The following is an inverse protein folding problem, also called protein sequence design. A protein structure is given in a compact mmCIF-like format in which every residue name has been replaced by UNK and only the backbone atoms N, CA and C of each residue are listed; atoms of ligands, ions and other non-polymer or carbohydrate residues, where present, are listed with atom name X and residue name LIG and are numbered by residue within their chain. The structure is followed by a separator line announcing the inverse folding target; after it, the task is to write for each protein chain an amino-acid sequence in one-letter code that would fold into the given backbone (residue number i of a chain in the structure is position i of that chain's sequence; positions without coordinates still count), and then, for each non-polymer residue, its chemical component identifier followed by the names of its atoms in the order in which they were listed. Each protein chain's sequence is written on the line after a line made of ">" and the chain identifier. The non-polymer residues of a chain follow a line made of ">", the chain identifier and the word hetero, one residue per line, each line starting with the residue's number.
data_IF_702766418709
#
_entry.id   IF_702766418709
#
_cell.length_a   1.000
_cell.length_b   1.000
_cell.length_c   1.000
_cell.angle_alpha   90.00
_cell.angle_beta   90.00
_cell.angle_gamma   90.00
#
_symmetry.space_group_name_H-M   'P 1'
#
loop_
_entity.id
_entity.type
_entity.pdbx_description
1 polymer ?
#
# COMPACT_ATOMS: atom_id res chain seq x y z
N UNK A 1 -16.58 -2.54 49.35
CA UNK A 1 -16.54 -3.51 48.47
C UNK A 1 -16.58 -4.80 48.58
N UNK A 2 -17.80 -5.35 47.95
CA UNK A 2 -18.25 -7.27 48.08
C UNK A 2 -17.05 -7.45 47.71
N UNK A 3 -16.98 -9.09 48.59
CA UNK A 3 -16.31 -10.36 47.36
C UNK A 3 -16.70 -10.34 45.85
N UNK A 4 -17.66 -10.24 45.52
CA UNK A 4 -18.64 -10.13 44.19
C UNK A 4 -17.93 -8.79 43.50
N UNK A 5 -18.09 -7.34 44.04
CA UNK A 5 -17.26 -6.30 43.48
C UNK A 5 -15.71 -6.95 42.89
N UNK A 6 -14.41 -7.54 43.89
CA UNK A 6 -13.40 -8.03 43.47
C UNK A 6 -13.43 -9.29 42.40
N UNK A 7 -14.48 -10.14 42.65
CA UNK A 7 -14.92 -11.29 41.57
C UNK A 7 -14.92 -10.35 39.74
N UNK A 8 -15.30 -9.39 40.30
CA UNK A 8 -15.88 -8.72 39.10
C UNK A 8 -14.59 -7.71 38.54
N UNK A 9 -14.29 -7.04 39.11
CA UNK A 9 -13.06 -6.42 38.95
C UNK A 9 -11.74 -7.03 38.18
N UNK A 10 -11.69 -8.53 38.70
CA UNK A 10 -10.92 -9.36 38.72
C UNK A 10 -11.32 -10.14 37.04
N UNK A 11 -12.80 -10.40 37.00
CA UNK A 11 -12.67 -11.14 35.58
C UNK A 11 -12.81 -10.10 34.71
N UNK A 12 -12.86 -8.73 35.23
CA UNK A 12 -12.77 -7.77 33.75
C UNK A 12 -11.48 -7.62 33.60
N UNK A 13 -10.38 -7.77 34.27
CA UNK A 13 -8.87 -7.74 34.72
C UNK A 13 -8.73 -8.94 33.66
N UNK A 14 -9.22 -10.24 33.90
CA UNK A 14 -8.80 -11.79 32.70
C UNK A 14 -9.38 -11.95 31.85
N UNK A 15 -10.25 -10.83 31.13
CA UNK A 15 -10.70 -10.25 29.64
C UNK A 15 -9.41 -9.67 29.27
N UNK A 16 -8.31 -8.89 29.72
CA UNK A 16 -7.45 -9.17 28.37
C UNK A 16 -6.70 -9.99 27.89
N UNK A 17 -7.36 -10.73 26.78
CA UNK A 17 -6.75 -11.03 25.65
C UNK A 17 -5.21 -11.04 25.81
N UNK A 18 -4.56 -12.24 26.36
CA UNK A 18 -3.05 -12.35 26.26
C UNK A 18 -3.10 -12.33 24.99
N UNK A 19 -1.63 -10.56 24.81
CA UNK A 19 -1.22 -9.95 23.57
C UNK A 19 0.22 -11.44 23.63
N UNK A 20 0.53 -11.47 22.98
CA UNK A 20 1.84 -12.30 23.08
C UNK A 20 3.03 -10.98 23.45
N UNK A 21 3.10 -11.10 24.06
CA UNK A 21 4.37 -10.02 24.80
C UNK A 21 5.44 -10.22 24.04
N UNK A 22 5.32 -11.61 23.81
CA UNK A 22 6.75 -12.37 23.22
C UNK A 22 7.01 -11.81 21.39
N UNK A 23 6.17 -10.81 21.16
CA UNK A 23 6.28 -11.03 19.68
C UNK A 23 6.50 -9.40 19.44
N UNK A 24 6.54 -8.22 20.33
CA UNK A 24 6.41 -7.27 20.35
C UNK A 24 8.19 -6.98 20.31
N UNK A 25 8.65 -5.89 19.16
CA UNK A 25 9.68 -5.56 19.37
C UNK A 25 10.00 -4.35 20.19
N UNK A 26 11.01 -4.79 21.38
CA UNK A 26 11.50 -3.98 22.28
C UNK A 26 11.62 -2.62 22.16
N UNK A 27 12.00 -2.26 21.24
CA UNK A 27 12.07 -1.02 20.78
C UNK A 27 11.56 -0.94 19.21
N UNK A 28 10.38 -0.64 18.83
CA UNK A 28 10.37 -0.60 17.19
C UNK A 28 11.00 0.94 16.65
N UNK A 29 11.49 0.40 16.09
CA UNK A 29 12.40 1.57 15.30
C UNK A 29 11.37 2.01 13.65
N UNK A 30 10.72 1.62 13.07
CA UNK A 30 9.80 1.81 11.78
C UNK A 30 8.71 1.03 12.03
N UNK A 31 7.76 2.25 11.50
CA UNK A 31 6.15 1.79 11.38
C UNK A 31 5.76 2.12 10.01
N UNK A 32 5.24 0.81 9.25
CA UNK A 32 4.78 0.79 8.15
C UNK A 32 3.89 0.56 7.74
N UNK A 33 2.88 1.51 6.87
CA UNK A 33 1.64 2.14 7.20
C UNK A 33 0.84 1.74 5.48
N UNK A 34 0.13 0.82 5.89
CA UNK A 34 -1.02 0.65 4.26
C UNK A 34 -2.04 2.21 4.56
N UNK A 35 -2.83 2.16 2.86
CA UNK A 35 -3.20 3.49 3.50
C UNK A 35 -4.77 3.42 3.12
N UNK A 36 -4.95 2.58 2.33
CA UNK A 36 -6.38 2.64 1.44
C UNK A 36 -7.15 1.38 2.68
N UNK A 37 -8.14 1.46 3.73
CA UNK A 37 -8.58 0.55 4.67
C UNK A 37 -7.92 0.73 5.77
N UNK A 38 -6.69 1.15 6.00
CA UNK A 38 -5.97 1.70 7.30
C UNK A 38 -5.33 2.63 7.42
N UNK A 39 -4.79 3.31 7.34
CA UNK A 39 -4.74 4.82 7.55
C UNK A 39 -5.88 5.53 7.52
N UNK A 40 -6.20 5.69 5.84
CA UNK A 40 -7.52 6.45 5.31
C UNK A 40 -8.58 5.92 5.82
N UNK A 41 -9.64 6.82 6.59
CA UNK A 41 -10.79 6.29 6.99
C UNK A 41 -11.63 6.39 5.82
N UNK A 42 -12.70 5.90 6.10
CA UNK A 42 -13.81 5.82 4.38
C UNK A 42 -14.16 7.07 4.02
N UNK A 43 -13.85 7.98 4.54
CA UNK A 43 -14.09 9.56 4.06
C UNK A 43 -12.49 9.87 3.08
N UNK A 44 -11.56 9.07 2.96
CA UNK A 44 -10.74 9.04 1.99
C UNK A 44 -9.26 10.14 2.97
N UNK A 45 -9.61 9.84 4.39
CA UNK A 45 -8.84 11.49 5.08
C UNK A 45 -8.32 10.58 6.27
N UNK A 46 -6.98 11.34 6.92
CA UNK A 46 -6.37 10.92 8.02
C UNK A 46 -6.83 11.99 9.16
N UNK A 47 -7.12 11.09 10.34
CA UNK A 47 -7.86 11.45 11.19
C UNK A 47 -7.03 12.39 12.06
N UNK A 48 -7.54 13.31 13.19
CA UNK A 48 -6.82 14.06 13.88
C UNK A 48 -5.66 13.46 14.60
N UNK A 49 -6.70 11.89 15.45
CA UNK A 49 -6.10 11.54 16.56
C UNK A 49 -5.01 10.49 15.79
N UNK A 50 -5.22 9.52 14.62
CA UNK A 50 -4.26 9.20 14.19
C UNK A 50 -2.85 10.39 13.29
N UNK A 51 -2.87 11.42 13.10
CA UNK A 51 -2.23 12.30 12.86
C UNK A 51 -1.03 12.73 13.63
N UNK A 52 -2.15 13.17 15.53
CA UNK A 52 -1.29 13.47 16.51
C UNK A 52 -0.55 12.43 16.80
N UNK A 53 -0.71 11.15 16.72
CA UNK A 53 0.21 9.90 17.65
C UNK A 53 1.40 9.36 16.57
N UNK A 54 1.22 9.81 15.40
CA UNK A 54 1.93 9.36 14.06
C UNK A 54 3.43 10.59 13.70
N UNK A 55 2.71 11.68 14.61
CA UNK A 55 3.89 12.86 14.66
C UNK A 55 4.35 12.36 15.67
N UNK A 56 3.76 12.13 16.71
CA UNK A 56 4.44 12.07 17.98
C UNK A 56 5.38 11.26 17.94
N UNK A 57 5.28 9.74 17.10
CA UNK A 57 5.89 8.68 17.28
C UNK A 57 7.41 8.97 15.92
N UNK A 58 6.83 9.68 15.26
CA UNK A 58 8.10 10.46 14.62
C UNK A 58 9.02 11.33 15.15
N UNK A 59 8.76 11.65 16.10
CA UNK A 59 9.28 13.07 16.66
C UNK A 59 10.60 11.97 17.96
N UNK A 60 9.46 10.97 18.47
CA UNK A 60 10.88 9.97 19.33
C UNK A 60 11.74 9.38 18.12
N UNK A 61 11.94 9.92 17.09
CA UNK A 61 12.82 9.01 15.48
C UNK A 61 12.10 7.42 15.32
N UNK A 62 10.83 7.08 15.62
CA UNK A 62 11.07 5.99 14.73
C UNK A 62 10.49 6.34 13.17
N UNK A 63 11.13 5.65 12.69
CA UNK A 63 10.29 5.96 10.62
C UNK A 63 9.15 6.22 10.88
N UNK A 64 8.35 6.22 10.15
CA UNK A 64 6.95 6.05 9.36
C UNK A 64 6.95 5.95 8.17
N UNK A 65 6.52 4.72 7.50
CA UNK A 65 6.91 4.67 6.09
C UNK A 65 5.58 4.44 5.72
N UNK A 66 4.82 5.49 4.49
CA UNK A 66 3.42 4.96 4.10
C UNK A 66 3.50 3.69 3.08
N UNK A 67 2.72 3.41 2.85
CA UNK A 67 3.13 1.48 1.86
C UNK A 67 2.03 1.71 1.49
N UNK A 68 1.70 1.83 -0.23
CA UNK A 68 0.78 1.87 -1.15
C UNK A 68 0.63 1.57 -2.72
N UNK A 69 -0.21 0.58 -3.07
CA UNK A 69 -0.23 0.54 -4.35
C UNK A 69 -0.38 1.41 -4.98
N UNK A 70 -0.87 3.06 -4.45
CA UNK A 70 -0.96 4.44 -5.67
C UNK A 70 0.45 4.76 -5.98
N UNK A 71 0.67 5.02 -7.25
CA UNK A 71 1.68 6.47 -7.34
C UNK A 71 2.37 7.37 -6.07
N UNK A 72 3.64 6.93 -6.33
CA UNK A 72 4.08 8.37 -5.25
C UNK A 72 3.32 9.43 -5.25
N UNK A 73 3.83 10.07 -6.60
CA UNK A 73 3.12 11.66 -6.56
C UNK A 73 1.23 11.76 -5.88
N UNK A 74 1.32 10.79 -5.52
CA UNK A 74 -0.64 10.43 -4.95
C UNK A 74 -0.46 10.31 -3.39
N UNK A 75 0.46 9.55 -2.97
CA UNK A 75 0.68 9.89 -1.86
C UNK A 75 1.87 11.01 -0.72
N UNK A 76 1.89 11.53 -1.83
CA UNK A 76 2.70 13.06 -0.98
C UNK A 76 2.21 14.26 -0.36
N UNK A 77 0.76 14.17 -1.14
CA UNK A 77 -0.59 14.97 -0.43
C UNK A 77 -0.49 14.59 1.21
N UNK A 78 -0.75 13.24 1.58
CA UNK A 78 -1.29 12.50 2.82
C UNK A 78 0.22 12.70 3.72
N UNK A 79 1.60 12.23 3.09
CA UNK A 79 2.45 12.68 3.55
C UNK A 79 3.14 14.03 4.71
N UNK A 80 2.60 14.87 3.62
CA UNK A 80 2.54 16.33 3.91
C UNK A 80 1.54 16.99 5.02
N UNK A 81 0.42 15.96 5.12
CA UNK A 81 -0.83 16.65 5.58
C UNK A 81 -0.48 15.86 6.96
N UNK A 82 0.56 14.95 7.40
CA UNK A 82 1.12 14.44 8.50
C UNK A 82 2.20 14.78 8.59
N UNK A 83 3.18 15.84 8.10
CA UNK A 83 4.09 16.14 8.11
C UNK A 83 5.44 14.80 8.04
N UNK A 84 5.06 13.98 7.45
CA UNK A 84 6.46 13.16 7.47
C UNK A 84 6.98 13.31 6.05
N UNK A 85 8.57 12.97 6.96
CA UNK A 85 9.55 13.89 5.51
C UNK A 85 10.45 12.15 4.94
N UNK A 86 9.65 10.85 5.41
CA UNK A 86 10.37 9.62 5.35
C UNK A 86 9.93 9.37 3.88
N UNK A 87 10.93 8.31 3.48
CA UNK A 87 10.48 6.81 2.51
C UNK A 87 9.09 6.83 1.94
N UNK A 88 8.60 6.73 1.03
CA UNK A 88 7.25 5.99 0.45
C UNK A 88 7.80 5.12 -0.47
N UNK A 89 6.74 3.47 0.34
CA UNK A 89 6.72 2.31 -0.63
C UNK A 89 5.29 2.61 -1.48
N UNK A 90 5.52 2.72 -3.13
CA UNK A 90 4.94 3.35 -3.78
C UNK A 90 4.39 2.40 -4.55
N UNK A 91 3.06 2.18 -5.39
CA UNK A 91 3.37 0.84 -6.71
C UNK A 91 3.18 -0.48 -5.64
N UNK A 92 2.55 -0.89 -5.19
CA UNK A 92 2.90 -2.02 -4.13
C UNK A 92 4.16 -2.45 -3.98
N UNK A 93 5.57 -1.67 -4.05
CA UNK A 93 6.71 -1.88 -3.51
C UNK A 93 7.84 -1.70 -5.32
N UNK A 94 6.98 -1.32 -6.51
CA UNK A 94 7.44 -1.34 -7.49
C UNK A 94 8.23 0.33 -7.73
N UNK A 95 8.48 1.06 -6.10
CA UNK A 95 8.83 2.81 -6.62
C UNK A 95 9.13 2.81 -4.97
N UNK A 96 10.83 2.88 -4.07
CA UNK A 96 10.85 3.23 -2.93
C UNK A 96 11.79 4.50 -3.10
N UNK A 97 10.73 5.84 -2.76
CA UNK A 97 11.20 7.08 -3.04
C UNK A 97 11.26 8.28 -2.19
N UNK A 98 12.01 9.00 -1.92
CA UNK A 98 12.15 9.93 -0.28
C UNK A 98 10.96 10.93 -0.61
N UNK A 99 10.04 11.05 0.25
CA UNK A 99 8.81 11.94 0.37
C UNK A 99 9.56 13.44 -0.42
N UNK A 100 10.43 13.98 0.48
CA UNK A 100 11.07 15.30 0.08
C UNK A 100 12.40 15.44 -0.42
N UNK A 101 13.13 14.49 -0.42
CA UNK A 101 14.58 14.81 -1.18
C UNK A 101 14.21 14.13 -2.69
N UNK A 102 13.38 13.44 -2.87
CA UNK A 102 13.02 12.59 -4.26
C UNK A 102 14.31 11.84 -4.29
N UNK A 103 14.76 11.02 -3.40
CA UNK A 103 15.82 10.03 -3.75
C UNK A 103 15.69 8.93 -3.65
N UNK A 104 15.97 8.09 -4.79
CA UNK A 104 15.23 6.73 -5.13
C UNK A 104 15.69 5.77 -4.18
N UNK A 105 15.35 4.65 -3.51
CA UNK A 105 15.96 3.74 -2.73
C UNK A 105 16.01 2.34 -3.60
N UNK A 106 14.83 2.27 -4.48
CA UNK A 106 14.56 1.26 -5.51
C UNK A 106 13.41 1.48 -6.10
N UNK A 107 13.85 0.88 -7.34
CA UNK A 107 12.92 0.75 -8.61
C UNK A 107 12.70 -0.34 -9.26
N UNK A 108 11.94 -1.09 -9.22
CA UNK A 108 11.84 -1.99 -9.96
C UNK A 108 10.49 -2.15 -10.83
N UNK A 109 10.70 -2.00 -12.60
CA UNK A 109 10.32 -1.10 -13.10
C UNK A 109 9.82 -2.80 -14.22
N UNK A 110 8.37 -2.46 -14.70
CA UNK A 110 8.22 -3.35 -15.54
C UNK A 110 9.06 -3.99 -16.92
N UNK A 111 9.28 -4.96 -17.46
CA UNK A 111 10.56 -5.08 -18.51
C UNK A 111 10.33 -4.35 -19.93
N UNK A 112 10.52 -3.56 -20.30
CA UNK A 112 10.29 -2.93 -21.60
C UNK A 112 9.74 -3.87 -23.19
N UNK A 113 10.12 -5.21 -22.86
CA UNK A 113 9.69 -5.87 -23.34
C UNK A 113 7.89 -6.39 -23.13
N UNK A 114 7.65 -6.21 -22.21
CA UNK A 114 5.84 -7.02 -21.58
C UNK A 114 5.72 -5.21 -21.67
N UNK A 115 5.93 -4.16 -21.28
CA UNK A 115 5.28 -3.20 -21.58
C UNK A 115 5.12 -2.78 -22.91
N UNK A 116 5.93 -3.47 -23.99
CA UNK A 116 5.16 -3.40 -25.71
C UNK A 116 4.57 -4.49 -25.92
N UNK A 117 4.25 -5.64 -25.35
CA UNK A 117 3.34 -7.13 -25.64
C UNK A 117 1.66 -6.17 -25.56
N UNK A 118 1.64 -5.51 -24.06
CA UNK A 118 0.71 -4.81 -23.52
C UNK A 118 0.02 -3.61 -24.55
N UNK A 119 1.05 -2.51 -25.09
CA UNK A 119 0.86 -1.68 -25.68
C UNK A 119 0.53 -2.12 -27.03
N UNK A 120 1.00 -3.37 -27.54
CA UNK A 120 0.36 -3.93 -29.05
C UNK A 120 -0.75 -4.36 -28.38
N UNK A 121 -1.27 -5.08 -27.75
CA UNK A 121 -2.56 -5.45 -26.78
C UNK A 121 -3.74 -4.44 -26.98
N UNK A 122 -3.40 -3.97 -26.35
CA UNK A 122 -4.56 -2.30 -26.04
C UNK A 122 -4.60 -1.61 -27.59
N UNK A 123 -3.98 -1.56 -28.46
CA UNK A 123 -3.90 -1.12 -29.97
C UNK A 123 -4.81 -2.13 -30.54
N UNK A 124 -4.97 -2.94 -31.01
CA UNK A 124 -5.38 -4.34 -31.14
C UNK A 124 -7.12 -4.20 -30.77
N UNK A 125 -7.06 -4.63 -29.34
CA UNK A 125 -8.44 -4.63 -29.03
C UNK A 125 -9.02 -3.14 -28.31
N UNK A 126 -8.39 -2.24 -28.79
CA UNK A 126 -8.65 -0.77 -28.47
C UNK A 126 -9.16 -0.41 -27.20
N UNK A 127 -8.36 -0.77 -25.96
CA UNK A 127 -9.07 -0.67 -24.77
C UNK A 127 -7.98 0.51 -24.52
N UNK A 128 -8.11 1.47 -23.17
CA UNK A 128 -7.53 2.42 -22.94
C UNK A 128 -6.61 2.00 -21.46
N UNK A 129 -4.95 2.30 -21.75
CA UNK A 129 -3.99 2.25 -20.77
C UNK A 129 -3.59 3.13 -20.25
N UNK A 130 -3.43 2.91 -18.84
CA UNK A 130 -2.67 4.26 -18.66
C UNK A 130 -1.22 3.71 -18.30
N UNK A 131 0.06 4.60 -18.43
CA UNK A 131 1.01 4.08 -18.42
C UNK A 131 2.25 4.85 -17.43
N UNK A 132 2.24 4.02 -16.32
CA UNK A 132 2.82 5.35 -15.35
C UNK A 132 4.85 5.06 -15.48
N UNK A 133 5.01 6.33 -16.01
CA UNK A 133 6.58 5.98 -16.11
C UNK A 133 7.37 7.49 -15.42
N UNK A 134 8.23 7.46 -14.84
CA UNK A 134 8.44 8.56 -14.03
C UNK A 134 8.20 8.80 -13.17
N UNK A 135 6.73 8.27 -12.66
CA UNK A 135 5.90 8.75 -11.83
C UNK A 135 5.05 10.00 -12.36
N UNK A 136 4.88 9.93 -13.24
CA UNK A 136 4.15 10.71 -14.47
C UNK A 136 3.17 9.60 -15.37
N UNK A 137 1.51 9.97 -15.72
CA UNK A 137 0.61 9.01 -15.67
C UNK A 137 1.06 9.59 -17.12
N UNK A 138 0.88 8.33 -18.29
CA UNK A 138 0.41 8.68 -20.07
C UNK A 138 -0.43 7.95 -20.59
N UNK A 139 -1.23 8.45 -21.28
CA UNK A 139 -2.21 8.09 -21.99
C UNK A 139 -1.89 7.96 -23.58
N UNK A 140 -3.09 7.17 -24.37
CA UNK A 140 -2.92 7.47 -25.77
C UNK A 140 -4.01 9.19 -26.12
N UNK A 141 -5.17 9.10 -25.42
CA UNK A 141 -6.07 10.39 -25.50
C UNK A 141 -6.62 10.25 -24.23
N UNK A 142 -7.09 11.40 -23.98
CA UNK A 142 -7.81 11.26 -22.77
C UNK A 142 -9.22 10.79 -22.66
N UNK A 143 -10.06 10.33 -22.43
CA UNK A 143 -11.35 10.05 -22.11
C UNK A 143 -11.70 9.78 -20.53
N UNK A 144 -13.17 9.04 -20.76
CA UNK A 144 -13.81 8.76 -19.53
C UNK A 144 -13.00 7.74 -18.34
N UNK A 145 -12.28 6.93 -19.23
CA UNK A 145 -10.87 6.26 -18.01
C UNK A 145 -10.16 7.10 -17.31
N UNK A 146 -9.43 8.12 -18.15
CA UNK A 146 -8.08 9.09 -17.55
C UNK A 146 -9.03 9.56 -16.62
N UNK A 147 -10.25 10.17 -16.65
CA UNK A 147 -10.79 10.99 -15.97
C UNK A 147 -11.29 10.53 -14.72
N UNK A 148 -11.91 8.92 -15.12
CA UNK A 148 -12.08 8.23 -13.56
C UNK A 148 -10.59 8.07 -12.45
N UNK A 149 -9.83 8.11 -13.22
CA UNK A 149 -8.55 8.12 -12.82
C UNK A 149 -8.08 9.04 -11.93
N UNK A 150 -8.34 10.23 -12.47
CA UNK A 150 -7.52 11.36 -12.07
C UNK A 150 -8.88 12.06 -10.84
N UNK A 151 -9.72 11.94 -11.14
CA UNK A 151 -10.85 11.70 -9.82
C UNK A 151 -10.35 11.15 -8.65
N UNK A 152 -10.24 9.62 -8.78
CA UNK A 152 -9.47 8.55 -7.64
C UNK A 152 -8.47 9.03 -6.95
N UNK A 153 -7.52 9.93 -8.30
CA UNK A 153 -6.02 9.70 -7.70
C UNK A 153 -5.59 10.84 -7.12
N UNK A 154 -6.32 12.45 -8.07
CA UNK A 154 -5.74 13.39 -8.06
C UNK A 154 -4.31 14.11 -9.50
N UNK A 155 -4.73 12.59 -9.64
CA UNK A 155 -3.14 12.56 -10.76
C UNK A 155 -3.81 12.95 -12.39
N UNK A 156 -3.23 13.56 -13.12
CA UNK A 156 -3.82 14.29 -14.19
C UNK A 156 -3.00 13.72 -15.18
N UNK A 157 -3.79 12.87 -16.24
CA UNK A 157 -2.95 12.05 -17.96
C UNK A 157 -2.41 13.19 -18.36
N UNK A 158 -1.28 12.85 -19.34
CA UNK A 158 -0.23 13.41 -19.88
C UNK A 158 -0.71 12.27 -21.53
N UNK A 159 -1.36 13.06 -22.70
CA UNK A 159 -1.92 12.53 -23.95
C UNK A 159 -1.21 12.46 -24.73
N UNK A 160 -0.14 11.39 -25.09
CA UNK A 160 1.22 11.41 -26.39
C UNK A 160 0.58 11.09 -27.59
N UNK A 161 -1.08 10.50 -28.07
CA UNK A 161 -1.55 10.18 -29.46
C UNK A 161 -1.01 8.84 -29.87
N UNK A 162 0.24 8.53 -29.58
CA UNK A 162 0.88 6.78 -29.51
C UNK A 162 1.22 6.57 -28.57
N UNK A 163 1.15 5.64 -28.29
CA UNK A 163 1.67 5.25 -27.32
C UNK A 163 2.94 4.03 -27.37
N UNK A 164 3.16 3.89 -28.69
CA UNK A 164 4.08 3.14 -29.06
C UNK A 164 5.50 4.09 -29.09
N UNK A 165 5.30 5.34 -28.58
CA UNK A 165 6.76 6.16 -28.53
C UNK A 165 7.25 5.77 -27.31
N UNK A 166 5.99 5.37 -26.21
CA UNK A 166 7.21 4.86 -25.38
C UNK A 166 7.32 2.91 -25.34
N UNK A 167 7.00 2.62 -25.80
CA UNK A 167 7.23 1.09 -25.82
C UNK A 167 8.91 0.45 -25.45
N UNK A 168 9.39 1.81 -25.98
CA UNK A 168 11.21 1.20 -25.22
C UNK A 168 11.36 1.36 -23.79
N UNK A 169 10.62 1.95 -23.27
CA UNK A 169 10.26 2.38 -21.67
C UNK A 169 10.22 1.49 -20.83
N UNK A 170 10.60 1.73 -19.79
CA UNK A 170 10.10 0.68 -18.18
C UNK A 170 9.01 1.49 -17.64
N UNK A 171 7.87 1.38 -17.59
CA UNK A 171 6.98 1.67 -16.88
C UNK A 171 6.98 1.53 -14.93
N UNK A 172 6.73 2.09 -14.54
CA UNK A 172 6.53 1.29 -12.71
C UNK A 172 5.12 0.53 -12.70
N UNK A 173 4.50 1.13 -13.88
CA UNK A 173 3.00 0.13 -13.80
C UNK A 173 2.48 0.53 -15.24
N UNK A 174 1.85 -0.82 -15.63
CA UNK A 174 0.83 -0.86 -16.92
C UNK A 174 -0.46 -1.10 -16.22
N UNK A 175 -1.78 -0.28 -16.40
CA UNK A 175 -3.18 -0.73 -16.13
C UNK A 175 -3.93 -0.05 -17.27
N UNK A 176 -4.80 -1.25 -17.56
CA UNK A 176 -6.12 -1.13 -18.49
C UNK A 176 -7.41 -1.03 -17.37
N UNK A 177 -8.13 -0.26 -18.57
CA UNK A 177 -9.00 0.06 -17.81
C UNK A 177 -10.52 -0.15 -18.92
N UNK A 178 -11.30 -0.78 -18.53
CA UNK A 178 -12.24 -0.88 -18.89
C UNK A 178 -14.05 -1.00 -18.53
N UNK A 179 -14.93 -1.25 -18.96
CA UNK A 179 -16.26 -1.55 -18.40
C UNK A 179 -15.88 -3.03 -17.84
N UNK A 180 -16.36 -3.13 -16.67
CA UNK A 180 -16.07 -4.27 -15.32
C UNK A 180 -16.41 -5.66 -16.23
N UNK A 181 -17.26 -5.87 -16.93
CA UNK A 181 -17.91 -7.19 -17.72
C UNK A 181 -16.17 -7.39 -18.53
N UNK A 182 -15.94 -6.26 -19.50
CA UNK A 182 -14.66 -6.87 -20.17
C UNK A 182 -13.48 -7.27 -19.78
N UNK A 183 -13.63 -6.16 -18.64
CA UNK A 183 -12.66 -6.17 -17.78
C UNK A 183 -12.43 -7.86 -16.90
N UNK A 184 -13.73 -8.64 -16.50
CA UNK A 184 -13.79 -9.72 -15.93
C UNK A 184 -13.49 -11.45 -17.11
N UNK A 185 -13.38 -10.58 -18.60
CA UNK A 185 -13.50 -11.75 -19.25
C UNK A 185 -12.25 -11.26 -19.96
N UNK A 186 -11.39 -10.59 -19.52
CA UNK A 186 -10.06 -10.05 -19.99
C UNK A 186 -9.05 -10.57 -18.74
N UNK A 187 -9.36 -10.08 -17.81
CA UNK A 187 -8.79 -10.95 -16.40
C UNK A 187 -7.75 -12.21 -16.40
N UNK A 188 -8.36 -13.48 -17.20
CA UNK A 188 -8.11 -14.51 -16.49
C UNK A 188 -7.16 -14.97 -17.92
N UNK A 189 -7.64 -14.09 -18.99
CA UNK A 189 -6.65 -14.96 -20.17
C UNK A 189 -5.33 -13.89 -20.19
N UNK A 190 -5.47 -12.35 -19.69
CA UNK A 190 -4.08 -11.77 -19.21
C UNK A 190 -2.98 -12.07 -18.11
N UNK A 191 -3.97 -13.03 -17.34
CA UNK A 191 -3.30 -13.62 -15.96
C UNK A 191 -2.71 -14.81 -16.78
N UNK A 192 -3.08 -15.50 -17.39
CA UNK A 192 -2.59 -16.87 -18.16
C UNK A 192 -1.33 -16.53 -18.96
N UNK A 193 -1.47 -14.99 -19.94
CA UNK A 193 -0.45 -14.93 -20.75
C UNK A 193 0.52 -14.03 -19.91
N UNK A 194 0.52 -13.25 -19.24
CA UNK A 194 1.52 -12.84 -18.43
C UNK A 194 1.71 -13.02 -17.00
N UNK A 195 1.10 -13.49 -16.50
CA UNK A 195 1.07 -14.17 -15.00
C UNK A 195 2.66 -14.89 -14.34
N UNK A 196 3.17 -15.16 -15.68
CA UNK A 196 4.50 -15.92 -15.21
C UNK A 196 5.86 -15.16 -15.08
N UNK A 197 5.60 -13.97 -16.02
CA UNK A 197 6.03 -13.22 -15.74
C UNK A 197 6.05 -11.76 -14.92
N UNK A 198 5.33 -11.43 -14.86
CA UNK A 198 4.34 -10.42 -14.54
C UNK A 198 3.35 -10.78 -13.20
N UNK A 199 3.30 -9.41 -12.29
CA UNK A 199 2.76 -9.89 -11.31
C UNK A 199 1.24 -8.87 -11.90
N UNK A 200 -0.06 -9.93 -12.16
CA UNK A 200 -1.20 -9.09 -12.63
C UNK A 200 -2.03 -9.36 -11.87
N UNK A 201 -2.98 -8.02 -11.49
CA UNK A 201 -4.42 -8.25 -10.38
C UNK A 201 -5.14 -7.53 -10.95
N UNK A 202 -6.05 -7.24 -10.23
CA UNK A 202 -7.16 -6.70 -10.50
C UNK A 202 -7.12 -5.47 -8.75
N UNK A 203 -7.44 -4.65 -8.54
CA UNK A 203 -7.54 -3.08 -8.07
C UNK A 203 -8.92 -2.95 -7.96
N UNK A 204 -9.63 -2.63 -9.00
CA UNK A 204 -10.88 -2.42 -9.26
C UNK A 204 -11.29 -2.78 -10.29
N UNK A 205 -13.10 -2.49 -9.80
CA UNK A 205 -13.96 -3.78 -11.01
C UNK A 205 -13.22 -3.60 -12.45
N UNK A 206 -12.83 -2.20 -12.48
CA UNK A 206 -12.41 -1.41 -14.24
C UNK A 206 -11.46 -1.79 -14.67
N UNK A 207 -10.03 -2.29 -13.75
CA UNK A 207 -8.76 -2.24 -13.77
C UNK A 207 -8.07 -3.71 -13.63
N UNK A 208 -7.04 -3.62 -14.35
CA UNK A 208 -6.31 -4.85 -14.69
C UNK A 208 -4.97 -4.19 -14.55
N UNK A 209 -3.77 -4.13 -13.57
CA UNK A 209 -2.54 -3.78 -13.43
C UNK A 209 -2.04 -4.92 -13.51
N UNK A 210 -0.59 -4.55 -14.42
CA UNK A 210 0.49 -5.47 -14.71
C UNK A 210 1.81 -4.32 -13.67
N UNK A 211 2.78 -5.35 -12.90
CA UNK A 211 3.79 -4.58 -12.14
C UNK A 211 4.51 -5.82 -12.38
N UNK A 212 6.04 -5.68 -12.08
CA UNK A 212 7.22 -6.17 -12.23
C UNK A 212 7.04 -7.47 -10.81
N UNK A 213 7.15 -9.20 -11.14
CA UNK A 213 6.97 -9.74 -10.17
C UNK A 213 7.63 -9.74 -8.76
N UNK A 214 8.43 -8.74 -8.64
CA UNK A 214 9.41 -8.66 -7.37
C UNK A 214 8.49 -7.29 -7.15
N UNK A 215 7.29 -6.75 -7.42
CA UNK A 215 6.94 -5.91 -7.03
C UNK A 215 6.05 -6.13 -5.43
N UNK A 216 6.27 -5.97 -4.76
CA UNK A 216 5.68 -6.80 -3.41
C UNK A 216 6.01 -5.82 -2.28
N UNK A 217 4.93 -5.16 -1.19
CA UNK A 217 5.08 -4.38 0.22
C UNK A 217 6.29 -4.94 1.07
N UNK A 218 6.10 -6.11 1.18
CA UNK A 218 7.30 -6.73 2.14
C UNK A 218 8.57 -6.77 1.60
N UNK A 219 8.87 -7.13 0.23
CA UNK A 219 10.36 -7.15 -0.16
C UNK A 219 10.86 -5.69 -0.54
N UNK A 220 9.80 -4.79 -0.99
CA UNK A 220 10.39 -3.12 -0.88
C UNK A 220 10.30 -2.85 0.71
N UNK A 221 9.91 -2.85 1.34
CA UNK A 221 9.79 -2.99 2.99
C UNK A 221 11.13 -3.40 3.78
N UNK A 222 11.31 -4.85 3.20
CA UNK A 222 12.61 -5.21 3.57
C UNK A 222 13.61 -4.43 3.27
N UNK A 223 14.08 -4.13 2.15
CA UNK A 223 15.15 -3.58 1.26
C UNK A 223 15.20 -2.47 1.90
N UNK A 224 14.35 -1.67 2.43
CA UNK A 224 14.27 0.15 2.48
C UNK A 224 14.96 -0.11 3.91
N UNK A 225 14.13 -1.45 4.99
CA UNK A 225 14.90 -1.43 6.35
C UNK A 225 16.36 -1.61 6.29
N UNK A 226 16.95 -2.65 5.65
CA UNK A 226 18.19 -2.58 5.12
C UNK A 226 19.10 -1.73 5.05
N UNK A 227 18.88 -1.02 4.16
CA UNK A 227 18.95 0.71 3.78
C UNK A 227 19.26 1.48 4.83
N UNK A 228 18.00 1.45 5.90
CA UNK A 228 17.99 2.39 6.93
C UNK A 228 18.86 1.81 7.92
N UNK A 229 19.83 0.66 7.99
CA UNK A 229 20.18 -0.18 8.83
C UNK A 229 19.25 -0.68 10.09
N UNK A 230 18.01 -0.89 9.97
CA UNK A 230 17.18 -1.35 10.78
C UNK A 230 16.63 -2.66 10.84
N UNK A 231 16.85 -3.15 11.68
CA UNK A 231 16.69 -5.02 11.75
C UNK A 231 15.27 -4.70 11.41
N UNK A 232 14.67 -5.98 10.84
CA UNK A 232 13.22 -6.28 10.26
C UNK A 232 12.60 -6.83 11.29
N UNK A 233 12.80 -7.08 12.69
CA UNK A 233 12.57 -7.81 13.74
C UNK A 233 11.32 -6.41 14.73
N UNK A 234 12.62 -5.40 14.41
CA UNK A 234 11.99 -3.88 14.69
C UNK A 234 11.23 -3.24 14.12
N UNK A 235 10.47 -3.90 13.09
CA UNK A 235 9.47 -3.40 12.35
C UNK A 235 8.25 -3.67 12.81
N UNK A 236 7.08 -2.49 12.32
CA UNK A 236 5.77 -2.76 13.07
C UNK A 236 4.92 -2.60 11.51
N UNK A 237 4.15 -3.80 11.04
CA UNK A 237 3.42 -3.00 10.09
C UNK A 237 1.93 -3.17 10.27
N UNK A 238 1.13 -2.22 9.43
CA UNK A 238 -0.22 -1.87 9.65
C UNK A 238 -1.09 -2.60 8.13
N UNK A 239 -2.26 -3.15 8.41
CA UNK A 239 -2.52 -3.42 7.12
C UNK A 239 -4.20 -3.77 7.07
N UNK A 240 -4.66 -4.48 6.25
CA UNK A 240 -6.05 -4.56 5.58
C UNK A 240 -6.66 -5.60 4.56
N UNK A 241 -5.81 -5.41 3.38
CA UNK A 241 -5.76 -6.15 1.77
C UNK A 241 -5.23 -6.93 1.93
N UNK A 242 -5.30 -7.80 0.85
CA UNK A 242 -4.39 -8.61 0.09
C UNK A 242 -2.98 -8.31 -0.47
N UNK A 243 -3.05 -7.16 -0.73
CA UNK A 243 -1.39 -6.96 -1.10
C UNK A 243 -0.95 -6.38 -0.06
N UNK A 244 -1.20 -5.98 1.15
CA UNK A 244 -0.73 -6.24 2.60
C UNK A 244 0.40 -7.50 2.95
N UNK A 245 -0.58 -8.99 2.99
CA UNK A 245 0.06 -9.89 2.92
C UNK A 245 1.37 -10.39 3.25
N UNK A 246 1.86 -9.59 1.69
CA UNK A 246 3.47 -10.04 2.21
C UNK A 246 4.15 -9.20 3.01
N UNK A 247 3.88 -7.66 3.22
CA UNK A 247 4.37 -6.81 4.18
C UNK A 247 4.13 -8.00 5.80
N UNK A 248 2.97 -7.84 6.20
CA UNK A 248 2.48 -8.58 7.45
C UNK A 248 3.44 -9.44 7.39
N UNK A 249 3.66 -10.44 6.76
CA UNK A 249 4.65 -11.69 6.91
C UNK A 249 6.14 -11.42 6.78
N UNK A 250 6.70 -10.34 7.11
CA UNK A 250 8.01 -9.87 6.63
C UNK A 250 8.28 -8.87 7.62
N UNK A 251 7.12 -8.48 8.38
CA UNK A 251 7.81 -7.53 9.56
C UNK A 251 8.11 -8.59 10.74
N UNK A 252 8.51 -7.80 12.06
CA UNK A 252 8.93 -8.18 13.13
C UNK A 252 7.62 -8.42 14.18
N UNK A 253 6.63 -7.60 13.48
CA UNK A 253 5.32 -7.52 14.21
C UNK A 253 3.99 -6.68 13.36
N UNK A 254 3.02 -7.15 12.91
CA UNK A 254 2.20 -6.92 12.65
C UNK A 254 0.63 -7.25 12.95
N UNK A 255 0.21 -6.04 12.53
CA UNK A 255 -1.05 -5.29 12.87
C UNK A 255 -2.14 -5.48 12.11
N UNK A 256 -3.57 -5.92 12.32
CA UNK A 256 -4.54 -6.21 11.01
C UNK A 256 -5.57 -5.10 11.49
N UNK A 257 -6.21 -4.67 10.58
CA UNK A 257 -7.96 -3.24 11.17
C UNK A 257 -8.53 -4.33 11.24
N UNK A 258 -9.81 -4.12 12.01
CA UNK A 258 -11.31 -4.44 12.27
C UNK A 258 -11.12 -4.60 11.16
N UNK A 259 -11.64 -3.86 9.94
CA UNK A 259 -12.21 -4.09 8.96
C UNK A 259 -10.85 -4.73 8.03
N UNK A 260 -10.19 -5.71 8.13
CA UNK A 260 -9.42 -6.08 7.10
C UNK A 260 -9.90 -7.23 6.61
N UNK A 261 -9.88 -8.12 5.60
CA UNK A 261 -10.08 -9.39 4.54
C UNK A 261 -9.40 -10.28 6.06
N UNK A 262 -9.82 -11.52 6.17
CA UNK A 262 -10.09 -12.67 7.26
C UNK A 262 -9.32 -13.10 6.85
N UNK A 263 -8.05 -13.38 5.88
CA UNK A 263 -7.03 -13.95 5.87
C UNK A 263 -5.64 -12.80 6.16
N UNK A 264 -6.12 -11.96 6.09
CA UNK A 264 -5.00 -10.72 6.85
C UNK A 264 -5.36 -10.81 8.49
N UNK A 265 -6.56 -10.87 8.98
CA UNK A 265 -6.84 -11.22 10.02
C UNK A 265 -6.25 -12.20 10.77
N UNK A 266 -5.96 -13.29 10.22
CA UNK A 266 -5.70 -14.61 10.74
C UNK A 266 -4.13 -14.75 10.85
N UNK A 267 -3.51 -14.27 9.57
CA UNK A 267 -2.03 -14.26 9.59
C UNK A 267 -1.50 -12.74 10.69
N UNK A 268 -1.96 -12.09 11.19
CA UNK A 268 -1.51 -10.68 11.89
C UNK A 268 -1.60 -11.12 13.33
N UNK A 269 -0.14 -10.58 14.35
CA UNK A 269 0.00 -10.91 15.52
C UNK A 269 -1.05 -10.22 16.14
N UNK A 270 -1.53 -8.98 15.81
CA UNK A 270 -2.62 -8.16 16.98
C UNK A 270 -3.85 -7.52 15.39
N UNK A 271 -5.05 -7.77 15.96
CA UNK A 271 -6.16 -7.03 15.37
C UNK A 271 -6.43 -5.93 15.82
N UNK A 272 -6.38 -5.11 15.74
CA UNK A 272 -6.94 -3.47 16.30
C UNK A 272 -8.06 -3.07 15.74
N UNK A 273 -9.03 -1.59 16.51
CA UNK A 273 -10.32 -1.31 15.83
C UNK A 273 -9.93 -0.67 14.26
N UNK A 274 -11.05 -0.34 13.88
CA UNK A 274 -11.25 0.01 12.10
C UNK A 274 -10.57 0.94 11.78
N UNK A 275 -10.05 1.30 10.84
CA UNK A 275 -9.77 2.51 10.06
C UNK A 275 -10.53 3.65 10.63
N UNK A 276 -12.12 3.79 10.68
CA UNK A 276 -13.36 4.44 10.83
C UNK A 276 -12.78 4.84 12.40
N UNK A 277 -12.08 3.82 13.19
CA UNK A 277 -12.24 3.87 14.53
C UNK A 277 -10.54 4.13 14.99
N UNK A 278 -9.80 5.12 14.62
CA UNK A 278 -8.54 4.85 14.80
C UNK A 278 -7.90 3.92 14.84
N UNK A 279 -7.84 3.09 14.09
CA UNK A 279 -7.55 1.56 14.85
C UNK A 279 -5.78 2.14 14.58
N UNK A 280 -4.96 2.90 14.23
CA UNK A 280 -3.49 2.91 14.07
C UNK A 280 -3.29 3.44 15.68
N UNK A 281 -3.72 4.73 15.83
CA UNK A 281 -3.80 5.24 17.16
C UNK A 281 -3.95 4.07 18.22
N UNK A 282 -4.96 3.44 18.33
CA UNK A 282 -5.66 3.00 19.31
C UNK A 282 -4.19 1.90 19.86
N UNK A 283 -4.10 1.13 18.66
CA UNK A 283 -2.63 0.09 18.83
C UNK A 283 -1.35 0.62 19.51
N UNK A 284 -1.13 2.00 18.67
CA UNK A 284 0.17 2.78 18.85
C UNK A 284 0.51 3.09 20.16
N UNK A 285 -0.55 3.97 21.00
CA UNK A 285 -1.02 4.01 21.94
C UNK A 285 -0.86 2.65 23.27
N UNK A 286 -1.59 1.63 22.93
CA UNK A 286 -1.61 0.21 23.51
C UNK A 286 -0.18 -0.49 23.67
N UNK A 287 0.16 -0.40 22.36
CA UNK A 287 1.33 -1.63 22.23
C UNK A 287 2.81 -0.83 22.37
N UNK A 288 2.61 0.41 21.65
CA UNK A 288 4.26 1.36 21.37
C UNK A 288 4.67 2.15 22.82
N UNK A 289 3.90 2.75 22.95
CA UNK A 289 3.72 4.01 23.92
C UNK A 289 3.46 3.51 25.50
#
# INVERSE_FOLDING_TARGET
>A
MSINDIYLVISCLLEMEDIPLLALPESPQLIALDLDGTLLNSNHSVSFRNKQILTQVSEQGIYVVLVSGRMHRSILPISNQIGLENPIVSYNGGMVKHATTGKIYSHTPVPAKFARKIIDLVNQENLHLNFCLNDELYVRAKNKWSDLYEFRTGISATAVGNLLSLAGEEPTKVQILDEPEKIDQLFPILQETFGHDLYVTKTQIEYIEFMNLQSTKGRALKALAAQLKIPISNTVAFGDGYNDKSMMETVGFSIAMANAVDEIKAIADYVTTSNDDDGIAVAVEKLLL
#
